data_IF_182919548638
#
_entry.id   IF_182919548638
#
_cell.length_a   1.000
_cell.length_b   1.000
_cell.length_c   1.000
_cell.angle_alpha   90.00
_cell.angle_beta   90.00
_cell.angle_gamma   90.00
#
_symmetry.space_group_name_H-M   'P 1'
#
loop_
_entity.id
_entity.type
_entity.pdbx_description
1 polymer ?
#
# COMPACT_ATOMS: atom_id res chain seq x y z
N UNK A 1 38.25 -16.95 -14.52
CA UNK A 1 37.71 -15.71 -14.37
C UNK A 1 36.86 -15.47 -13.53
N UNK A 2 36.36 -14.99 -12.24
CA UNK A 2 35.15 -15.06 -11.58
C UNK A 2 34.40 -14.25 -12.19
N UNK A 3 32.98 -14.52 -12.16
CA UNK A 3 31.53 -14.05 -12.81
C UNK A 3 31.20 -12.94 -11.53
N UNK A 4 31.02 -11.60 -12.79
CA UNK A 4 30.13 -10.57 -11.77
C UNK A 4 29.29 -11.16 -10.94
N UNK A 5 29.61 -11.31 -9.84
CA UNK A 5 28.96 -11.40 -8.66
C UNK A 5 27.54 -10.43 -8.78
N UNK A 6 26.13 -10.81 -8.55
CA UNK A 6 24.99 -9.79 -8.65
C UNK A 6 24.95 -8.45 -7.98
N UNK A 7 25.72 -7.66 -7.98
CA UNK A 7 25.84 -6.28 -7.31
C UNK A 7 24.23 -6.07 -6.61
N UNK A 8 24.30 -6.19 -5.66
CA UNK A 8 23.01 -6.28 -4.51
C UNK A 8 23.54 -4.76 -4.43
N UNK A 9 22.93 -4.07 -5.29
CA UNK A 9 22.42 -2.44 -5.29
C UNK A 9 21.51 -2.45 -3.68
N UNK A 10 21.99 -1.64 -2.82
CA UNK A 10 21.20 -1.62 -1.65
C UNK A 10 20.30 -0.32 -2.12
N UNK A 11 19.03 -1.05 -2.08
CA UNK A 11 18.01 -0.12 -2.21
C UNK A 11 17.80 0.32 -0.93
N UNK A 12 18.46 1.80 -0.62
CA UNK A 12 18.44 2.18 0.56
C UNK A 12 17.05 2.89 1.44
N UNK A 13 15.80 1.96 0.86
CA UNK A 13 14.91 2.37 1.87
C UNK A 13 14.63 0.88 1.79
N UNK A 14 14.43 0.96 3.13
CA UNK A 14 13.96 -0.92 3.82
C UNK A 14 12.19 -0.70 4.33
N UNK A 15 11.33 -1.29 3.63
CA UNK A 15 9.90 -1.25 4.73
C UNK A 15 10.12 -1.82 6.00
N UNK A 16 9.47 -0.80 6.81
CA UNK A 16 9.44 -0.55 8.33
C UNK A 16 7.59 -0.60 8.14
N UNK A 17 7.23 -1.51 9.08
CA UNK A 17 5.87 -1.13 9.31
C UNK A 17 5.43 -0.38 11.11
N UNK A 18 5.11 0.61 11.16
CA UNK A 18 4.91 1.58 12.25
C UNK A 18 4.03 0.91 13.19
N UNK A 19 4.60 1.15 14.29
CA UNK A 19 3.98 0.62 15.35
C UNK A 19 2.16 1.25 15.90
N UNK A 20 2.38 2.77 15.15
CA UNK A 20 0.88 3.45 15.51
C UNK A 20 0.05 3.09 14.56
N UNK A 21 0.27 2.34 13.46
CA UNK A 21 -0.71 1.75 12.55
C UNK A 21 -1.09 0.44 13.09
N UNK A 22 -0.41 -0.21 13.89
CA UNK A 22 -0.35 -1.63 14.39
C UNK A 22 -1.48 -1.64 15.55
N UNK A 23 -1.11 -0.62 16.48
CA UNK A 23 -1.69 -0.29 17.65
C UNK A 23 -2.71 0.82 17.87
N UNK A 24 -3.85 1.04 18.20
CA UNK A 24 -4.16 2.39 18.85
C UNK A 24 -3.37 3.12 19.45
N UNK A 25 -2.32 3.82 19.30
CA UNK A 25 -1.79 4.44 19.93
C UNK A 25 -1.69 6.02 20.12
N UNK A 26 -1.90 6.33 18.71
CA UNK A 26 -2.23 7.62 18.08
C UNK A 26 -3.50 7.45 18.52
N UNK A 27 -4.64 8.74 18.59
CA UNK A 27 -6.27 8.53 18.49
C UNK A 27 -6.11 9.09 16.75
N UNK A 28 -7.47 8.30 16.06
CA UNK A 28 -7.62 8.41 14.77
C UNK A 28 -7.10 8.17 13.60
N UNK A 29 -6.21 7.86 13.99
CA UNK A 29 -5.00 7.00 13.12
C UNK A 29 -5.81 5.86 12.44
N UNK A 30 -5.72 5.22 11.41
CA UNK A 30 -5.91 4.34 10.72
C UNK A 30 -4.92 3.10 11.25
N UNK A 31 -5.52 1.72 11.52
CA UNK A 31 -5.02 0.49 11.96
C UNK A 31 -5.08 -0.57 11.02
N UNK A 32 -3.97 -1.37 10.72
CA UNK A 32 -4.22 -2.50 10.10
C UNK A 32 -5.37 -3.82 10.81
N UNK A 33 -5.61 -4.64 9.93
CA UNK A 33 -6.84 -5.47 10.28
C UNK A 33 -6.37 -6.13 11.30
N UNK A 34 -6.15 -6.67 12.37
CA UNK A 34 -5.05 -8.08 12.94
C UNK A 34 -5.14 -9.08 11.90
N UNK A 35 -5.76 -9.40 11.19
CA UNK A 35 -5.74 -10.52 10.25
C UNK A 35 -4.54 -10.47 9.20
N UNK A 36 -4.18 -9.00 9.07
CA UNK A 36 -2.78 -8.58 8.28
C UNK A 36 -1.81 -8.92 9.35
N UNK A 37 -0.96 -9.80 8.74
CA UNK A 37 0.25 -10.34 9.65
C UNK A 37 1.63 -9.11 9.19
N UNK A 38 2.59 -8.88 9.76
CA UNK A 38 3.75 -8.42 8.93
C UNK A 38 4.20 -8.68 7.65
N UNK A 39 4.06 -10.14 7.31
CA UNK A 39 4.03 -10.54 6.18
C UNK A 39 3.61 -10.25 4.56
N UNK A 40 2.09 -10.40 5.20
CA UNK A 40 1.06 -9.70 4.53
C UNK A 40 1.10 -8.02 4.11
N UNK A 41 1.28 -7.74 5.03
CA UNK A 41 1.54 -5.72 5.05
C UNK A 41 3.21 -6.03 3.80
N UNK A 42 4.10 -6.43 3.98
CA UNK A 42 5.07 -6.04 2.95
C UNK A 42 4.55 -6.72 1.62
N UNK A 43 4.15 -8.08 1.59
CA UNK A 43 4.05 -8.64 0.16
C UNK A 43 3.20 -7.69 -0.40
N UNK A 44 1.61 -6.46 0.26
CA UNK A 44 1.32 -5.56 -0.25
C UNK A 44 1.70 -4.30 -0.55
N UNK A 45 2.45 -4.45 0.14
CA UNK A 45 3.49 -2.97 -0.57
C UNK A 45 5.04 -3.66 -1.75
N UNK A 46 5.21 -5.26 -1.75
CA UNK A 46 6.36 -5.40 -2.86
C UNK A 46 4.94 -5.87 -4.37
N UNK A 47 3.89 -5.91 -4.17
CA UNK A 47 2.89 -5.86 -5.13
C UNK A 47 2.95 -4.35 -5.89
N UNK A 48 2.40 -3.63 -5.00
CA UNK A 48 2.28 -2.24 -5.30
C UNK A 48 3.93 -1.50 -6.23
N UNK A 49 5.03 -1.77 -5.44
CA UNK A 49 5.83 -1.68 -6.12
C UNK A 49 6.51 -2.10 -7.72
N UNK A 50 5.91 -4.09 -7.44
CA UNK A 50 6.32 -4.48 -8.18
C UNK A 50 5.41 -4.08 -9.67
N UNK A 51 4.57 -4.12 -9.70
CA UNK A 51 3.67 -3.41 -10.52
C UNK A 51 3.43 -1.76 -10.83
N UNK A 52 4.67 -1.07 -10.22
CA UNK A 52 4.74 0.59 -10.25
C UNK A 52 3.63 1.19 -10.23
N UNK A 53 2.60 0.73 -9.15
CA UNK A 53 1.52 1.67 -8.77
C UNK A 53 1.77 2.62 -8.15
N UNK A 54 3.10 3.49 -8.26
CA UNK A 54 2.76 5.13 -7.56
C UNK A 54 1.78 5.93 -8.56
N UNK A 55 1.68 7.24 -7.78
CA UNK A 55 0.86 8.19 -8.29
C UNK A 55 2.10 9.24 -7.84
N UNK A 56 1.48 10.28 -8.74
CA UNK A 56 2.56 11.64 -9.03
C UNK A 56 3.27 12.33 -7.72
N UNK A 57 3.33 12.10 -6.64
CA UNK A 57 3.49 12.47 -5.44
C UNK A 57 4.97 11.42 -5.41
N UNK A 58 4.54 9.93 -5.84
CA UNK A 58 5.68 9.37 -5.65
C UNK A 58 5.27 8.20 -4.06
N UNK A 59 3.89 8.44 -3.85
CA UNK A 59 3.25 7.49 -2.71
C UNK A 59 2.78 6.37 -3.91
N UNK A 60 2.56 4.94 -3.57
CA UNK A 60 2.84 3.67 -3.38
C UNK A 60 1.73 3.23 -3.25
N UNK A 61 0.40 2.43 -4.09
CA UNK A 61 -0.91 2.47 -3.45
C UNK A 61 -1.49 1.27 -3.94
N UNK A 62 -2.05 0.35 -2.84
CA UNK A 62 -2.32 -1.44 -3.25
C UNK A 62 -3.57 -1.48 -2.66
N UNK A 63 -4.04 -2.57 -2.64
CA UNK A 63 -5.24 -3.24 -2.21
C UNK A 63 -5.13 -4.96 -1.64
N UNK A 64 -5.31 -5.49 -1.03
CA UNK A 64 -5.38 -6.32 -0.54
C UNK A 64 -5.36 -7.76 -1.56
N UNK A 65 -4.61 -8.77 -1.02
CA UNK A 65 -3.69 -9.65 -1.81
C UNK A 65 -4.86 -10.61 -2.23
N UNK A 66 -6.28 -10.96 -1.65
CA UNK A 66 -7.41 -11.87 -2.05
C UNK A 66 -8.23 -10.98 -3.52
N UNK A 67 -8.75 -12.15 -4.13
CA UNK A 67 -9.52 -11.72 -5.13
C UNK A 67 -10.42 -10.83 -5.53
N UNK A 68 -9.60 -9.57 -6.31
CA UNK A 68 -10.46 -8.71 -6.62
C UNK A 68 -10.45 -7.30 -5.70
N UNK A 69 -9.59 -7.25 -4.55
CA UNK A 69 -9.78 -6.22 -3.52
C UNK A 69 -11.09 -6.17 -2.66
N UNK A 70 -10.95 -7.92 -2.54
CA UNK A 70 -12.26 -7.61 -1.03
C UNK A 70 -12.00 -8.16 -0.02
N UNK A 71 -10.80 -8.25 0.26
CA UNK A 71 -9.82 -8.48 1.51
C UNK A 71 -9.65 -7.44 2.40
N UNK A 72 -10.03 -7.33 3.67
CA UNK A 72 -10.17 -6.24 4.61
C UNK A 72 -8.68 -5.93 5.10
N UNK A 73 -8.07 -4.95 4.89
CA UNK A 73 -7.13 -4.04 5.36
C UNK A 73 -6.75 -3.73 6.72
N UNK A 74 -7.67 -2.96 6.80
CA UNK A 74 -8.01 -1.89 8.05
C UNK A 74 -9.27 -2.31 9.09
N UNK A 75 -9.14 -2.40 10.58
CA UNK A 75 -9.81 -1.96 11.60
C UNK A 75 -11.43 -1.43 11.17
N UNK A 76 -11.70 -0.64 10.42
CA UNK A 76 -13.20 -0.07 9.94
C UNK A 76 -13.23 -0.66 8.33
N UNK A 77 -13.00 -1.91 8.13
CA UNK A 77 -13.27 -2.17 6.37
C UNK A 77 -12.32 -1.66 5.90
N UNK A 78 -11.60 -1.05 6.11
CA UNK A 78 -10.48 -0.43 4.58
C UNK A 78 -9.95 -1.38 3.93
N UNK A 79 -9.97 -1.44 2.41
CA UNK A 79 -9.73 -2.33 1.82
C UNK A 79 -8.15 -1.86 0.49
N UNK A 80 -8.30 -0.46 0.77
CA UNK A 80 -6.75 -0.18 0.25
C UNK A 80 -5.79 0.47 1.15
N UNK A 81 -4.60 0.47 0.46
CA UNK A 81 -3.59 0.90 1.63
C UNK A 81 -2.47 1.93 0.93
N UNK A 82 -1.72 2.82 1.70
CA UNK A 82 -0.92 3.46 0.91
C UNK A 82 -0.02 3.71 1.69
N UNK A 83 1.37 3.40 0.36
CA UNK A 83 2.53 3.52 1.41
C UNK A 83 3.26 4.94 0.80
N UNK A 84 3.69 5.39 1.59
CA UNK A 84 4.31 7.04 1.76
C UNK A 84 5.93 6.64 1.20
N UNK A 85 6.40 7.31 0.47
CA UNK A 85 7.46 7.39 0.22
C UNK A 85 8.38 8.14 1.34
N UNK A 86 9.82 7.58 0.96
CA UNK A 86 10.79 8.10 2.17
C UNK A 86 11.10 9.71 2.02
N UNK A 87 10.81 10.92 3.06
CA UNK A 87 11.24 11.69 2.70
C UNK A 87 12.95 12.05 3.11
N UNK A 88 13.85 10.80 3.56
CA UNK A 88 14.82 10.64 3.61
C UNK A 88 15.52 9.03 4.07
N UNK A 89 17.12 9.04 3.84
CA UNK A 89 17.68 7.88 3.40
C UNK A 89 17.69 7.49 5.13
N UNK A 90 17.02 7.57 6.03
CA UNK A 90 16.74 7.32 7.69
C UNK A 90 15.13 6.85 7.44
N UNK A 91 14.21 7.26 6.74
CA UNK A 91 12.92 7.18 7.09
C UNK A 91 12.35 5.91 5.84
N UNK A 92 11.86 4.49 6.27
CA UNK A 92 12.16 3.85 5.72
C UNK A 92 10.42 3.91 4.62
N UNK A 93 10.45 2.64 4.08
CA UNK A 93 8.67 2.98 3.32
C UNK A 93 8.07 2.41 4.45
N UNK A 94 7.05 3.02 4.24
CA UNK A 94 5.57 2.64 5.48
C UNK A 94 4.39 3.14 4.86
N UNK A 95 3.01 1.90 5.47
CA UNK A 95 1.87 2.11 4.70
C UNK A 95 0.89 2.32 6.18
N UNK A 96 -0.30 2.26 5.45
CA UNK A 96 -1.59 2.27 6.34
C UNK A 96 -2.51 2.26 5.11
N UNK A 97 -3.78 1.09 5.86
CA UNK A 97 -5.04 1.29 6.06
C UNK A 97 -5.64 2.64 4.94
N UNK A 98 -6.46 2.98 4.09
CA UNK A 98 -7.23 4.24 4.00
C UNK A 98 -8.60 4.52 4.06
N UNK A 99 -9.19 5.14 5.46
CA UNK A 99 -10.30 5.15 6.31
C UNK A 99 -11.55 6.21 5.17
N UNK A 100 -10.77 7.08 4.27
CA UNK A 100 -11.87 8.03 3.86
C UNK A 100 -11.66 8.68 2.62
N UNK A 101 -12.67 9.18 1.75
CA UNK A 101 -12.67 9.82 1.06
C UNK A 101 -11.50 10.80 0.56
N UNK A 102 -11.05 11.34 1.83
CA UNK A 102 -9.46 12.64 1.97
C UNK A 102 -8.45 11.88 1.40
N UNK A 103 -7.90 10.66 1.01
CA UNK A 103 -7.19 10.01 1.12
C UNK A 103 -7.11 8.98 0.20
N UNK A 104 -7.99 9.50 -0.99
CA UNK A 104 -8.01 7.95 -1.96
C UNK A 104 -7.56 7.97 -3.43
N UNK A 105 -6.90 6.88 -3.64
CA UNK A 105 -5.73 7.07 -4.91
C UNK A 105 -6.12 7.79 -5.73
N UNK A 106 -5.16 9.02 -6.23
CA UNK A 106 -5.67 9.33 -7.06
C UNK A 106 -5.21 9.21 -8.85
N UNK A 107 -6.13 9.35 -10.04
CA UNK A 107 -6.97 8.82 -10.86
C UNK A 107 -5.45 7.92 -12.18
N UNK A 108 -4.44 8.20 -11.77
CA UNK A 108 -3.15 8.38 -12.55
C UNK A 108 -3.06 6.76 -11.89
N UNK A 109 -3.16 6.53 -10.20
CA UNK A 109 -3.04 5.07 -10.21
C UNK A 109 -4.20 4.05 -10.26
N UNK A 110 -5.05 4.69 -9.95
CA UNK A 110 -6.62 3.83 -10.67
C UNK A 110 -6.66 3.44 -11.67
N UNK A 111 -6.25 4.00 -12.94
CA UNK A 111 -6.29 3.88 -14.28
C UNK A 111 -5.80 2.63 -14.60
N UNK A 112 -4.70 2.21 -13.80
CA UNK A 112 -3.49 1.11 -13.64
C UNK A 112 -4.31 -0.08 -13.04
N UNK A 113 -5.52 0.24 -12.37
CA UNK A 113 -5.99 -1.20 -12.02
C UNK A 113 -7.92 -1.96 -12.45
N UNK A 114 -7.91 -0.80 -13.85
CA UNK A 114 -9.00 -1.33 -14.21
C UNK A 114 -9.14 -2.16 -14.82
N UNK A 115 -7.82 -3.79 -14.97
CA UNK A 115 -8.74 -4.74 -15.09
C UNK A 115 -7.84 -5.43 -13.84
N UNK A 116 -7.54 -5.29 -13.21
CA UNK A 116 -6.81 -5.92 -11.93
C UNK A 116 -7.74 -6.08 -10.33
N UNK A 117 -8.85 -5.50 -10.33
CA UNK A 117 -9.39 -5.66 -9.31
C UNK A 117 -11.26 -5.56 -9.88
N UNK A 118 -12.06 -5.69 -9.04
CA UNK A 118 -13.60 -6.10 -9.69
C UNK A 118 -13.70 -4.46 -9.93
N UNK A 119 -14.82 -4.84 -11.32
CA UNK A 119 -15.00 -3.84 -11.89
C UNK A 119 -16.11 -2.93 -10.97
N UNK A 120 -17.20 -3.63 -9.93
CA UNK A 120 -17.67 -2.86 -9.21
C UNK A 120 -16.52 -2.08 -7.77
N UNK A 121 -15.66 -2.83 -7.52
CA UNK A 121 -14.34 -1.90 -6.47
C UNK A 121 -14.03 -1.14 -7.34
N UNK A 122 -13.44 -0.95 -8.13
CA UNK A 122 -12.85 0.30 -9.33
C UNK A 122 -14.10 1.11 -9.58
N UNK A 123 -15.17 1.46 -9.63
CA UNK A 123 -16.28 2.21 -9.98
C UNK A 123 -16.65 2.40 -8.92
N UNK A 124 -16.68 1.13 -7.15
CA UNK A 124 -16.69 2.12 -5.94
C UNK A 124 -15.55 3.45 -5.57
N UNK A 125 -14.43 2.94 -6.16
CA UNK A 125 -13.39 3.74 -5.95
C UNK A 125 -13.32 4.94 -6.81
N UNK A 126 -13.65 5.05 -8.19
CA UNK A 126 -13.48 6.12 -8.77
C UNK A 126 -14.80 6.70 -9.21
N UNK A 127 -16.18 6.17 -8.69
CA UNK A 127 -17.06 7.16 -9.09
C UNK A 127 -17.81 7.17 -7.54
N UNK A 128 -17.69 6.30 -6.33
CA UNK A 128 -17.75 6.70 -4.87
C UNK A 128 -17.02 7.07 -4.32
N UNK A 129 -15.51 7.08 -4.40
CA UNK A 129 -14.50 7.41 -3.46
C UNK A 129 -14.99 6.70 -2.15
N UNK A 130 -14.38 5.54 -2.40
CA UNK A 130 -14.68 4.51 -1.09
C UNK A 130 -13.41 3.67 -0.99
#
# INVERSE_FOLDING_TARGET
MPTPSPQNRRNKYTYDSMNYHRRAIIPNKTLWHKDVSLEAEFGIFQKAESNSWYCSNGYLWSFGDDIEGKHVLGTNKERLACFQKPSNSADPWHGFPIKSRAAMPPSDVTDKWVNRIARSFYHKIVKERI
#
